data_IF_945356095527
#
_entry.id   IF_945356095527
#
_cell.length_a   1.000
_cell.length_b   1.000
_cell.length_c   1.000
_cell.angle_alpha   90.00
_cell.angle_beta   90.00
_cell.angle_gamma   90.00
#
_symmetry.space_group_name_H-M   'P 1'
#
loop_
_entity.id
_entity.type
_entity.pdbx_description
1 polymer ?
#
# COMPACT_ATOMS: atom_id res chain seq x y z
N UNK A 1 5.89 9.84 37.60
CA UNK A 1 5.18 8.91 36.82
C UNK A 1 4.21 7.90 37.31
N UNK A 2 3.36 7.12 37.24
CA UNK A 2 2.68 6.34 37.77
C UNK A 2 3.13 5.20 38.11
N UNK A 3 3.17 3.77 38.83
CA UNK A 3 3.66 3.08 39.12
C UNK A 3 3.34 2.19 38.33
N UNK A 4 3.74 1.22 37.23
CA UNK A 4 3.55 -0.43 36.93
C UNK A 4 2.20 -0.25 36.18
N UNK A 5 1.96 0.58 35.92
CA UNK A 5 0.56 0.51 34.53
C UNK A 5 1.21 -0.08 33.34
N UNK A 6 0.38 -1.15 32.88
CA UNK A 6 1.15 -2.36 31.16
C UNK A 6 0.14 -1.11 30.30
N UNK A 7 1.37 -0.76 29.13
CA UNK A 7 1.48 0.13 28.62
C UNK A 7 0.12 -0.28 27.55
N UNK A 8 -1.21 0.22 27.01
CA UNK A 8 -1.44 -0.82 25.78
C UNK A 8 -1.17 -0.82 24.27
N UNK A 9 -1.84 -1.78 24.04
CA UNK A 9 -1.19 -2.09 22.50
C UNK A 9 -1.70 -0.36 21.64
N UNK A 10 -0.74 -0.09 20.74
CA UNK A 10 -0.97 1.22 20.04
C UNK A 10 -0.63 0.80 18.75
N UNK A 11 -2.37 0.34 17.81
CA UNK A 11 -2.32 0.04 16.27
C UNK A 11 -2.88 1.23 15.39
N UNK A 12 -1.56 0.86 14.13
CA UNK A 12 -1.93 2.64 13.59
C UNK A 12 -1.29 1.79 12.13
N UNK A 13 -2.83 2.30 10.81
CA UNK A 13 -2.58 2.08 9.78
C UNK A 13 -2.51 3.93 9.11
N UNK A 14 -1.84 3.28 7.84
CA UNK A 14 -1.56 4.55 6.87
C UNK A 14 -3.39 4.71 6.08
N UNK A 15 -3.77 5.98 6.37
CA UNK A 15 -5.11 6.01 5.05
C UNK A 15 -4.93 5.63 3.84
N UNK A 16 -4.08 5.75 3.29
CA UNK A 16 -3.74 5.05 2.23
C UNK A 16 -3.33 3.80 2.02
N UNK A 17 -4.06 3.40 1.47
CA UNK A 17 -4.29 1.29 1.47
C UNK A 17 -3.17 0.44 0.77
N UNK A 18 -2.16 1.49 -0.21
CA UNK A 18 -1.19 0.93 -1.29
C UNK A 18 -0.60 2.11 -1.54
N UNK A 19 1.28 1.74 -1.79
CA UNK A 19 2.02 2.55 -2.57
C UNK A 19 1.40 2.12 -4.06
N UNK A 20 1.18 3.22 -4.57
CA UNK A 20 1.36 3.40 -6.29
C UNK A 20 2.50 2.47 -6.75
N UNK A 21 3.12 3.02 -6.41
CA UNK A 21 4.93 2.89 -6.77
C UNK A 21 5.31 1.05 -6.98
N UNK A 22 4.51 0.44 -5.76
CA UNK A 22 4.52 -0.85 -5.92
C UNK A 22 3.46 -1.83 -6.52
N UNK A 23 2.27 -0.93 -7.11
CA UNK A 23 1.20 -1.81 -7.87
C UNK A 23 2.12 -1.86 -9.49
N UNK A 24 1.51 -3.21 -9.59
CA UNK A 24 2.37 -4.00 -10.73
C UNK A 24 1.06 -4.23 -12.14
N UNK A 25 1.44 -4.23 -13.35
CA UNK A 25 0.22 -4.37 -14.28
C UNK A 25 -0.27 -5.85 -14.07
N UNK A 26 0.15 -6.92 -13.19
CA UNK A 26 -0.79 -8.18 -13.03
C UNK A 26 -1.87 -7.59 -11.55
N UNK A 27 -1.41 -6.98 -10.52
CA UNK A 27 -2.22 -5.95 -9.85
C UNK A 27 -3.10 -5.73 -10.10
N UNK A 28 -3.08 -4.46 -11.29
CA UNK A 28 -4.22 -3.68 -11.81
C UNK A 28 -4.95 -4.52 -12.59
N UNK A 29 -4.33 -5.50 -13.40
CA UNK A 29 -5.36 -6.60 -13.95
C UNK A 29 -6.48 -7.06 -13.64
N UNK A 30 -5.98 -7.53 -12.50
CA UNK A 30 -7.18 -8.76 -11.40
C UNK A 30 -7.85 -7.48 -9.76
N UNK A 31 -6.91 -6.30 -9.75
CA UNK A 31 -7.82 -5.61 -8.83
C UNK A 31 -8.46 -4.29 -8.94
N UNK A 32 -7.50 -3.77 -10.60
CA UNK A 32 -7.48 -2.13 -10.78
C UNK A 32 -8.79 -1.64 -10.98
N UNK A 33 -10.05 -2.94 -10.51
CA UNK A 33 -11.41 -2.30 -10.72
C UNK A 33 -11.86 -1.56 -8.84
N UNK A 34 -11.40 -3.04 -8.79
CA UNK A 34 -11.31 -2.39 -7.00
C UNK A 34 -10.85 -1.42 -6.31
N UNK A 35 -9.60 -1.14 -6.81
CA UNK A 35 -9.22 -0.23 -6.37
C UNK A 35 -9.23 1.08 -6.90
N UNK A 36 -9.88 1.49 -7.90
CA UNK A 36 -11.24 2.49 -8.14
C UNK A 36 -9.93 2.84 -9.54
N UNK A 37 -9.00 2.14 -10.01
CA UNK A 37 -8.37 3.09 -11.07
C UNK A 37 -8.67 2.02 -12.44
N UNK A 38 -9.44 1.22 -12.42
CA UNK A 38 -10.02 0.79 -13.79
C UNK A 38 -11.21 0.52 -13.76
N UNK A 39 -11.93 0.91 -14.86
CA UNK A 39 -13.47 0.47 -15.06
C UNK A 39 -13.53 -1.15 -14.80
N UNK A 40 -14.77 -1.65 -15.61
CA UNK A 40 -15.09 -3.18 -15.92
C UNK A 40 -15.04 -3.30 -17.08
N UNK A 41 -14.43 -2.51 -18.25
CA UNK A 41 -13.60 -2.78 -19.50
C UNK A 41 -11.90 -2.95 -19.45
N UNK A 42 -11.64 -2.79 -18.03
CA UNK A 42 -10.00 -2.59 -17.95
C UNK A 42 -9.49 -1.32 -18.69
N UNK A 43 -10.00 -0.09 -18.21
CA UNK A 43 -10.11 0.94 -19.03
C UNK A 43 -9.25 1.84 -17.88
N UNK A 44 -7.90 3.06 -18.32
CA UNK A 44 -8.07 3.86 -16.84
C UNK A 44 -8.97 4.43 -16.69
N UNK A 45 -10.05 4.94 -15.90
CA UNK A 45 -10.49 5.86 -15.21
C UNK A 45 -9.35 7.18 -15.13
N UNK A 46 -9.99 8.57 -15.81
CA UNK A 46 -9.45 9.70 -15.76
C UNK A 46 -9.76 9.88 -14.45
N UNK A 47 -8.66 10.20 -13.54
CA UNK A 47 -9.20 10.74 -12.19
C UNK A 47 -8.80 12.59 -12.86
N UNK A 48 -9.58 13.09 -12.28
CA UNK A 48 -9.85 14.57 -12.31
C UNK A 48 -9.47 15.07 -10.51
N UNK A 49 -8.22 15.46 -10.59
CA UNK A 49 -6.83 16.70 -11.09
C UNK A 49 -5.98 14.83 -10.67
N UNK A 50 -5.46 14.14 -11.88
CA UNK A 50 -4.42 13.24 -11.74
C UNK A 50 -3.33 14.29 -12.43
N UNK A 51 -1.95 13.97 -11.77
CA UNK A 51 -0.68 14.74 -12.43
C UNK A 51 -0.75 13.85 -13.41
N UNK A 52 -0.12 14.23 -14.55
CA UNK A 52 0.09 13.97 -15.77
C UNK A 52 1.10 12.96 -16.14
N UNK A 53 2.19 13.18 -15.46
CA UNK A 53 3.11 12.05 -14.94
C UNK A 53 2.95 10.94 -14.57
N UNK A 54 2.26 10.67 -13.40
CA UNK A 54 0.98 9.57 -12.83
C UNK A 54 0.16 9.12 -13.97
N UNK A 55 -0.42 9.72 -14.35
CA UNK A 55 -1.54 9.68 -15.29
C UNK A 55 -0.68 8.37 -16.57
N UNK A 56 0.42 8.95 -17.05
CA UNK A 56 1.33 8.13 -17.94
C UNK A 56 1.75 6.84 -17.15
N UNK A 57 2.31 6.58 -15.95
CA UNK A 57 2.83 5.61 -15.35
C UNK A 57 1.50 4.85 -15.31
N UNK A 58 0.21 5.11 -14.87
CA UNK A 58 -0.90 4.44 -15.10
C UNK A 58 -1.08 3.58 -16.61
N UNK A 59 -1.16 4.98 -17.39
CA UNK A 59 -1.70 4.12 -18.75
C UNK A 59 -0.46 2.82 -19.16
N UNK A 60 0.62 3.61 -19.17
CA UNK A 60 1.84 1.81 -19.34
C UNK A 60 1.07 0.73 -18.81
N UNK A 61 0.92 0.97 -17.23
CA UNK A 61 0.33 -0.37 -16.47
C UNK A 61 -0.56 -0.78 -16.57
N UNK A 62 -1.52 0.16 -17.58
CA UNK A 62 -2.98 -0.27 -17.68
C UNK A 62 -2.79 -0.89 -19.30
N UNK A 63 -1.43 -1.28 -20.00
CA UNK A 63 -1.65 -1.68 -20.68
C UNK A 63 -1.70 -2.80 -21.59
N UNK A 64 -2.78 -4.05 -21.00
CA UNK A 64 -2.95 -5.28 -21.37
C UNK A 64 -2.58 -5.96 -22.92
N UNK A 65 -2.19 -5.55 -23.54
CA UNK A 65 -2.12 -5.76 -25.19
C UNK A 65 -1.22 -6.92 -24.73
N UNK A 66 -1.77 -8.21 -25.35
CA UNK A 66 -0.55 -9.99 -25.05
C UNK A 66 -0.37 -9.40 -23.67
N UNK A 67 -1.06 -8.93 -22.92
CA UNK A 67 -0.48 -9.41 -21.77
C UNK A 67 -1.08 -10.98 -21.03
N UNK A 68 0.02 -11.93 -20.25
CA UNK A 68 -0.84 -13.34 -19.69
C UNK A 68 -0.36 -12.89 -18.39
N UNK A 69 -1.68 -13.31 -17.80
CA UNK A 69 -2.28 -12.65 -16.34
C UNK A 69 -1.15 -13.66 -15.44
N UNK A 70 -0.65 -13.44 -14.30
CA UNK A 70 -0.26 -14.35 -13.41
C UNK A 70 -0.79 -14.56 -12.21
N UNK A 71 -1.08 -15.69 -11.27
CA UNK A 71 -1.45 -15.71 -9.99
C UNK A 71 -1.51 -14.56 -9.24
N UNK A 72 -3.15 -14.60 -8.64
CA UNK A 72 -2.66 -13.34 -7.43
C UNK A 72 -3.53 -13.55 -6.43
N UNK A 73 -2.72 -13.03 -5.16
CA UNK A 73 -3.35 -13.33 -4.09
C UNK A 73 -3.50 -11.47 -3.34
N UNK A 74 -4.71 -11.62 -2.81
CA UNK A 74 -4.87 -10.06 -1.88
C UNK A 74 -4.34 -9.75 -0.60
N UNK A 75 -3.72 -11.01 -0.04
CA UNK A 75 -2.72 -10.93 0.70
C UNK A 75 -1.18 -10.45 1.12
N UNK A 76 -1.07 -11.49 -0.49
CA UNK A 76 0.57 -11.14 -1.07
C UNK A 76 0.53 -9.41 -1.24
N UNK A 77 -0.42 -9.15 -2.11
CA UNK A 77 -0.92 -7.82 -2.89
C UNK A 77 -0.58 -6.73 -1.37
N UNK A 78 -1.34 -6.90 -0.28
CA UNK A 78 -1.59 -5.80 1.08
C UNK A 78 0.18 -5.99 1.03
N UNK A 79 0.36 -7.46 1.70
CA UNK A 79 1.84 -6.97 2.35
C UNK A 79 3.23 -6.58 1.63
N UNK A 80 2.87 -6.67 0.06
CA UNK A 80 3.96 -6.66 -0.85
C UNK A 80 3.56 -4.42 -0.95
N UNK A 81 2.91 -4.49 -1.53
CA UNK A 81 2.05 -3.12 -1.70
C UNK A 81 2.02 -1.60 -0.64
N UNK A 82 1.27 -2.57 0.51
CA UNK A 82 1.15 -1.87 1.29
C UNK A 82 2.14 -0.77 1.82
N UNK A 83 2.30 -0.13 3.38
CA UNK A 83 3.09 0.61 3.71
C UNK A 83 3.94 0.08 4.63
N UNK A 84 5.55 0.23 4.40
CA UNK A 84 6.58 -0.61 5.00
C UNK A 84 6.66 0.61 6.06
N UNK A 85 6.79 -0.35 7.44
CA UNK A 85 6.84 0.64 8.71
C UNK A 85 8.13 1.39 8.49
N UNK A 86 9.21 0.43 8.21
CA UNK A 86 10.74 1.05 7.98
C UNK A 86 10.68 2.12 7.79
N UNK A 87 10.14 2.23 6.24
CA UNK A 87 10.20 3.47 5.02
C UNK A 87 9.18 4.91 6.12
N UNK A 88 8.35 4.19 6.88
CA UNK A 88 7.22 5.60 7.73
C UNK A 88 7.85 5.70 8.92
N UNK A 89 8.78 5.33 9.47
CA UNK A 89 9.01 5.39 10.99
C UNK A 89 10.03 5.97 11.02
N UNK A 90 10.40 7.43 11.24
CA UNK A 90 11.48 8.59 11.39
C UNK A 90 12.41 8.58 13.01
N UNK A 91 11.18 8.10 13.84
CA UNK A 91 11.78 8.05 15.00
C UNK A 91 10.82 7.27 16.04
N UNK A 92 11.18 6.48 17.36
CA UNK A 92 10.11 6.02 17.87
C UNK A 92 10.78 5.77 18.99
N UNK A 93 10.64 6.31 20.33
CA UNK A 93 10.90 6.37 21.50
C UNK A 93 9.86 5.84 22.69
N UNK A 94 10.23 5.18 23.43
CA UNK A 94 9.50 4.67 24.51
C UNK A 94 9.77 4.60 25.94
N UNK A 95 9.27 5.64 26.27
CA UNK A 95 10.01 5.65 27.94
C UNK A 95 11.45 6.69 28.34
N UNK A 96 11.66 7.43 26.78
CA UNK A 96 12.91 7.76 26.60
C UNK A 96 13.77 6.99 25.77
N UNK A 97 13.51 5.04 25.95
CA UNK A 97 14.54 4.47 25.13
C UNK A 97 14.20 4.63 23.75
N UNK A 98 14.62 4.67 22.52
CA UNK A 98 14.79 4.57 21.42
C UNK A 98 13.92 3.03 21.18
N UNK A 99 13.21 2.70 20.54
CA UNK A 99 12.25 1.87 19.60
C UNK A 99 12.84 1.45 18.34
N UNK A 100 12.63 0.59 17.41
CA UNK A 100 13.00 -0.26 16.10
C UNK A 100 11.70 -0.34 15.57
N UNK A 101 11.54 -0.21 13.99
CA UNK A 101 10.32 -1.10 13.53
C UNK A 101 10.43 -2.53 13.44
N UNK A 102 10.80 -3.22 13.88
CA UNK A 102 11.11 -4.61 14.62
C UNK A 102 9.75 -4.50 15.87
N UNK A 103 9.70 -3.46 16.33
CA UNK A 103 9.08 -3.03 17.92
C UNK A 103 7.42 -3.47 17.40
N UNK A 104 6.82 -3.03 15.94
CA UNK A 104 6.08 -3.37 15.63
C UNK A 104 5.22 -4.00 15.03
N UNK A 105 4.70 -4.63 14.98
CA UNK A 105 4.02 -6.48 14.75
C UNK A 105 2.94 -5.67 13.87
N UNK A 106 3.15 -6.12 12.69
CA UNK A 106 2.22 -6.59 11.40
C UNK A 106 0.92 -7.21 11.81
N UNK A 107 -0.22 -6.60 11.20
CA UNK A 107 -1.40 -7.41 12.00
C UNK A 107 -2.23 -7.47 10.20
N UNK A 108 -2.64 -9.48 10.62
CA UNK A 108 -3.06 -9.52 9.10
C UNK A 108 -4.18 -10.93 9.16
#
# INVERSE_FOLDING_TARGET
AAPGLPSPAVTFCNLNEFRFSRVTKNDLYHAGELLALLNNRKETRHPQPADEKQLEILQDKANFRNFKPKPFNMLEFYDRAGHDIREMLLSCFFRGEQCNPEDFKVVS
#
